data_IF_393426845490
#
_entry.id   IF_393426845490
#
_cell.length_a   1.000
_cell.length_b   1.000
_cell.length_c   1.000
_cell.angle_alpha   90.00
_cell.angle_beta   90.00
_cell.angle_gamma   90.00
#
_symmetry.space_group_name_H-M   'P 1'
#
loop_
_entity.id
_entity.type
_entity.pdbx_description
1 polymer ?
#
# COMPACT_ATOMS: atom_id res chain seq x y z
N UNK A 1 -16.27 -4.35 -12.79
CA UNK A 1 -15.99 -3.01 -13.10
C UNK A 1 -17.91 -3.05 -12.93
N UNK A 2 -17.34 -1.68 -12.06
CA UNK A 2 -18.92 -1.19 -11.59
C UNK A 2 -18.78 -0.13 -12.34
N UNK A 3 -20.53 0.31 -12.60
CA UNK A 3 -20.85 1.71 -13.29
C UNK A 3 -21.51 1.81 -12.58
N UNK A 4 -22.38 3.41 -12.70
CA UNK A 4 -23.60 3.83 -12.92
C UNK A 4 -24.30 4.19 -13.83
N UNK A 5 -25.91 4.33 -14.19
CA UNK A 5 -26.67 4.64 -15.12
C UNK A 5 -26.73 6.21 -15.40
N UNK A 6 -25.99 7.15 -14.83
CA UNK A 6 -25.42 8.11 -14.95
C UNK A 6 -24.15 8.47 -14.90
N UNK A 7 -22.83 7.85 -15.12
CA UNK A 7 -21.87 7.42 -15.47
C UNK A 7 -21.17 7.81 -16.61
N UNK A 8 -20.75 9.44 -17.17
CA UNK A 8 -20.41 10.05 -18.49
C UNK A 8 -19.19 8.96 -18.72
N UNK A 9 -18.07 8.65 -17.88
CA UNK A 9 -16.69 8.28 -18.14
C UNK A 9 -17.30 6.09 -18.39
N UNK A 10 -18.11 6.22 -18.23
CA UNK A 10 -18.50 4.30 -17.60
C UNK A 10 -18.49 3.60 -19.16
N UNK A 11 -19.35 4.28 -20.27
CA UNK A 11 -19.28 3.61 -21.46
C UNK A 11 -18.31 3.26 -22.21
N UNK A 12 -17.36 4.89 -21.81
CA UNK A 12 -16.22 4.61 -22.98
C UNK A 12 -14.86 3.38 -21.97
N UNK A 13 -15.55 3.42 -20.93
CA UNK A 13 -14.47 2.36 -20.39
C UNK A 13 -14.56 0.83 -20.37
N UNK A 14 -15.70 0.99 -20.48
CA UNK A 14 -16.58 -0.88 -20.78
C UNK A 14 -16.08 -0.85 -22.31
N UNK A 15 -16.58 -0.12 -23.28
CA UNK A 15 -15.61 -0.62 -24.93
C UNK A 15 -14.47 -0.75 -24.72
N UNK A 16 -13.58 0.02 -23.96
CA UNK A 16 -12.24 -0.11 -23.70
C UNK A 16 -11.69 -1.32 -23.78
N UNK A 17 -12.58 -1.86 -22.33
CA UNK A 17 -12.33 -3.26 -21.21
C UNK A 17 -12.50 -4.40 -22.43
N UNK A 18 -13.70 -4.24 -23.40
CA UNK A 18 -14.37 -5.28 -24.39
C UNK A 18 -13.66 -5.66 -25.30
N UNK A 19 -12.69 -4.38 -25.84
CA UNK A 19 -11.20 -4.44 -26.95
C UNK A 19 -10.05 -5.46 -26.40
N UNK A 20 -10.35 -5.53 -25.13
CA UNK A 20 -8.99 -5.75 -24.24
C UNK A 20 -9.40 -7.42 -24.58
N UNK A 21 -10.86 -7.75 -24.04
CA UNK A 21 -11.61 -9.34 -23.46
C UNK A 21 -11.62 -10.12 -25.32
N UNK A 22 -11.90 -9.15 -26.48
CA UNK A 22 -11.41 -9.23 -28.06
C UNK A 22 -10.27 -9.61 -28.11
N UNK A 23 -9.17 -9.01 -27.68
CA UNK A 23 -7.81 -9.21 -28.15
C UNK A 23 -6.91 -10.27 -26.91
N UNK A 24 -8.03 -11.21 -26.44
CA UNK A 24 -7.50 -12.26 -25.43
C UNK A 24 -6.84 -11.95 -24.57
N UNK A 25 -6.29 -10.47 -23.82
CA UNK A 25 -5.77 -9.66 -22.77
C UNK A 25 -6.37 -9.79 -21.74
N UNK A 26 -8.24 -10.13 -21.73
CA UNK A 26 -8.56 -10.18 -20.62
C UNK A 26 -9.47 -11.69 -20.65
N UNK A 27 -9.29 -12.37 -19.92
CA UNK A 27 -10.11 -14.17 -19.83
C UNK A 27 -11.50 -13.70 -19.59
N UNK A 28 -12.02 -12.75 -18.58
CA UNK A 28 -13.02 -12.18 -18.01
C UNK A 28 -13.79 -11.18 -17.58
N UNK A 29 -14.87 -10.64 -17.88
CA UNK A 29 -15.34 -9.40 -17.53
C UNK A 29 -16.39 -9.36 -17.16
N UNK A 30 -16.38 -8.91 -16.06
CA UNK A 30 -17.79 -9.04 -15.38
C UNK A 30 -18.34 -7.14 -15.23
N UNK A 31 -18.95 -6.72 -15.18
CA UNK A 31 -19.87 -5.71 -15.45
C UNK A 31 -20.94 -5.69 -14.35
N UNK A 32 -21.06 -4.89 -13.47
CA UNK A 32 -22.54 -4.83 -12.42
C UNK A 32 -22.94 -2.84 -12.70
N UNK A 33 -23.96 -2.99 -12.65
CA UNK A 33 -24.70 -1.29 -12.03
C UNK A 33 -24.77 -1.20 -10.64
N UNK A 34 -24.09 -0.16 -10.07
CA UNK A 34 -24.30 0.21 -9.23
C UNK A 34 -25.93 0.35 -8.20
N UNK A 35 -26.52 0.70 -9.00
CA UNK A 35 -28.20 1.13 -8.80
C UNK A 35 -28.90 -0.06 -8.57
N UNK A 36 -28.54 -1.25 -9.12
CA UNK A 36 -28.87 -2.78 -8.47
C UNK A 36 -28.21 -4.05 -7.71
N UNK A 37 -26.91 -3.13 -7.18
CA UNK A 37 -26.30 -4.31 -6.53
C UNK A 37 -25.23 -3.02 -4.87
N UNK A 38 -26.14 -2.49 -4.66
CA UNK A 38 -26.34 -1.85 -3.04
C UNK A 38 -25.07 -2.80 -2.31
N UNK A 39 -25.80 -4.05 -1.84
CA UNK A 39 -24.42 -5.16 -1.28
C UNK A 39 -23.48 -4.86 -1.65
N UNK A 40 -23.36 -4.93 -2.31
CA UNK A 40 -21.95 -5.31 -3.11
C UNK A 40 -21.08 -4.12 -3.51
N UNK A 41 -21.95 -3.23 -3.55
CA UNK A 41 -21.08 -1.69 -2.87
C UNK A 41 -20.43 -1.55 -1.60
N UNK A 42 -21.19 -1.43 -1.18
CA UNK A 42 -20.96 -1.86 0.59
C UNK A 42 -19.86 -2.58 0.77
N UNK A 43 -20.01 -4.15 0.44
CA UNK A 43 -18.89 -4.63 0.65
C UNK A 43 -17.57 -4.70 0.46
N UNK A 44 -17.39 -3.97 -1.06
CA UNK A 44 -16.31 -3.18 -1.35
C UNK A 44 -15.87 -2.06 -1.36
N UNK A 45 -17.29 -1.00 -0.19
CA UNK A 45 -16.64 0.20 -0.18
C UNK A 45 -16.33 1.11 -1.09
N UNK A 46 -17.38 0.90 -2.29
CA UNK A 46 -16.80 1.75 -3.42
C UNK A 46 -17.47 2.60 -3.30
N UNK A 47 -17.14 4.06 -3.24
CA UNK A 47 -17.73 5.68 -3.18
C UNK A 47 -17.92 6.12 -4.60
N UNK A 48 -16.79 5.84 -5.89
CA UNK A 48 -17.15 6.54 -7.02
C UNK A 48 -17.31 5.59 -7.87
N UNK A 49 -18.01 6.41 -9.53
CA UNK A 49 -17.78 4.69 -10.52
C UNK A 49 -17.15 5.91 -11.99
N UNK A 50 -16.56 5.21 -12.31
CA UNK A 50 -16.28 3.76 -12.82
C UNK A 50 -15.36 3.41 -11.76
N UNK A 51 -15.52 2.20 -10.89
CA UNK A 51 -14.15 1.76 -10.41
C UNK A 51 -14.07 0.02 -10.87
N UNK A 52 -12.84 -0.15 -11.29
CA UNK A 52 -12.36 -1.08 -11.44
C UNK A 52 -11.62 -2.44 -10.89
N UNK A 53 -11.80 -3.36 -10.73
CA UNK A 53 -11.22 -4.14 -10.12
C UNK A 53 -10.48 -5.53 -11.23
N UNK A 54 -8.82 -5.23 -11.20
CA UNK A 54 -7.86 -6.01 -12.39
C UNK A 54 -7.04 -6.55 -11.37
N UNK A 55 -6.88 -7.79 -11.78
CA UNK A 55 -6.59 -8.70 -10.73
C UNK A 55 -6.13 -8.07 -9.21
N UNK A 56 -5.32 -8.03 -8.25
CA UNK A 56 -5.16 -7.85 -7.11
C UNK A 56 -5.25 -6.16 -7.28
N UNK A 57 -5.77 -5.06 -8.47
CA UNK A 57 -5.64 -3.84 -7.99
C UNK A 57 -7.02 -3.24 -8.26
N UNK A 58 -7.34 -2.31 -7.33
CA UNK A 58 -8.70 -1.54 -7.12
C UNK A 58 -8.55 -0.15 -8.14
N UNK A 59 -9.01 -0.33 -8.80
CA UNK A 59 -8.81 1.07 -9.61
C UNK A 59 -9.96 2.21 -9.76
N UNK A 60 -9.80 3.52 -9.17
CA UNK A 60 -11.24 4.96 -9.18
C UNK A 60 -10.97 5.58 -10.43
N UNK A 61 -11.81 5.95 -10.77
CA UNK A 61 -12.16 7.39 -12.00
C UNK A 61 -11.82 6.60 -13.12
N UNK A 62 -12.15 7.34 -14.57
CA UNK A 62 -11.67 7.12 -15.45
C UNK A 62 -9.79 6.60 -15.60
N UNK A 63 -9.92 5.86 -16.90
CA UNK A 63 -8.33 5.53 -17.39
C UNK A 63 -8.16 5.76 -18.44
N UNK A 64 -7.28 6.09 -19.33
CA UNK A 64 -6.94 6.44 -20.62
C UNK A 64 -6.69 4.40 -21.02
N UNK A 65 -6.76 4.40 -22.60
CA UNK A 65 -6.48 2.81 -23.12
C UNK A 65 -5.45 2.57 -22.71
N UNK A 66 -4.28 3.40 -22.89
CA UNK A 66 -2.68 3.25 -22.51
C UNK A 66 -2.85 2.82 -20.93
N UNK A 67 -3.16 3.28 -19.72
CA UNK A 67 -3.40 2.87 -18.37
C UNK A 67 -3.84 1.61 -17.97
N UNK A 68 -5.04 1.64 -18.76
CA UNK A 68 -5.82 -0.05 -18.44
C UNK A 68 -4.64 -1.21 -19.23
N UNK A 69 -4.46 -0.66 -20.38
CA UNK A 69 -3.30 -2.02 -20.73
C UNK A 69 -2.57 -2.31 -20.07
N UNK A 70 -1.83 -1.24 -19.06
CA UNK A 70 -0.35 -1.26 -18.52
C UNK A 70 -0.88 -2.12 -17.09
N UNK A 71 -1.98 -1.36 -15.97
CA UNK A 71 -2.55 -2.24 -15.36
C UNK A 71 -2.97 -3.99 -15.53
N UNK A 72 -3.90 -3.96 -16.63
CA UNK A 72 -4.14 -5.11 -16.75
C UNK A 72 -2.42 -6.45 -16.83
N UNK A 73 -1.11 -5.73 -17.53
CA UNK A 73 -0.29 -6.48 -17.69
C UNK A 73 0.26 -6.69 -16.46
N UNK A 74 0.79 -5.98 -15.00
CA UNK A 74 0.95 -5.46 -14.14
C UNK A 74 0.39 -6.61 -13.28
N UNK A 75 -1.74 -6.61 -13.66
CA UNK A 75 -2.17 -7.73 -13.15
C UNK A 75 -1.65 -9.00 -13.33
N UNK A 76 -0.95 -9.68 -14.14
CA UNK A 76 -0.83 -10.48 -14.85
C UNK A 76 0.52 -11.37 -13.67
N UNK A 77 1.42 -10.60 -13.71
CA UNK A 77 2.88 -10.37 -12.79
C UNK A 77 2.93 -10.00 -11.69
N UNK A 78 2.10 -9.37 -11.15
CA UNK A 78 2.37 -8.84 -9.55
C UNK A 78 3.42 -7.74 -9.34
N UNK A 79 3.46 -7.23 -10.84
CA UNK A 79 4.77 -6.03 -10.90
C UNK A 79 3.79 -5.25 -11.05
N UNK A 80 3.94 -3.69 -10.37
CA UNK A 80 3.53 -2.87 -10.39
C UNK A 80 2.77 -2.46 -8.95
N UNK A 81 2.86 -3.24 -7.83
CA UNK A 81 2.68 -3.21 -6.63
C UNK A 81 2.69 -1.52 -5.78
N UNK A 82 4.71 -1.59 -6.22
CA UNK A 82 4.96 0.02 -5.87
C UNK A 82 4.07 0.86 -6.28
N UNK A 83 3.98 0.70 -7.52
CA UNK A 83 3.16 2.42 -8.36
C UNK A 83 2.03 1.93 -7.96
N UNK A 84 1.34 1.31 -7.58
CA UNK A 84 0.07 1.15 -7.06
C UNK A 84 0.01 1.77 -5.95
N UNK A 85 0.73 1.22 -4.84
CA UNK A 85 0.56 2.07 -3.86
C UNK A 85 0.64 2.89 -3.40
N UNK A 86 2.02 4.09 -4.51
CA UNK A 86 1.98 5.21 -4.55
C UNK A 86 0.92 6.06 -5.17
N UNK A 87 -0.10 5.48 -5.91
CA UNK A 87 -1.14 5.91 -6.35
C UNK A 87 -2.32 6.17 -5.55
N UNK A 88 -2.54 4.85 -4.82
CA UNK A 88 -3.96 4.95 -4.06
C UNK A 88 -3.21 5.65 -2.77
N UNK A 89 -1.79 5.68 -2.19
CA UNK A 89 -1.86 6.45 -1.06
C UNK A 89 -1.38 7.83 -1.31
N UNK A 90 -1.45 8.41 -2.37
CA UNK A 90 -1.09 9.73 -3.00
C UNK A 90 -2.87 10.53 -3.08
N UNK A 91 -3.67 10.15 -3.40
CA UNK A 91 -5.14 9.95 -3.27
C UNK A 91 -5.72 10.01 -1.63
N UNK A 92 -5.51 9.34 -0.89
CA UNK A 92 -5.68 9.01 0.61
C UNK A 92 -6.31 8.03 0.50
N UNK A 93 -6.24 7.14 -0.57
CA UNK A 93 -6.99 5.96 -0.69
C UNK A 93 -6.30 4.79 0.21
N UNK A 94 -6.17 4.77 1.75
CA UNK A 94 -5.43 3.85 2.27
C UNK A 94 -6.13 2.69 2.56
N UNK A 95 -7.01 2.49 2.86
CA UNK A 95 -8.46 0.99 2.53
C UNK A 95 -7.96 0.38 1.11
N UNK A 96 -7.39 0.74 -0.05
CA UNK A 96 -6.93 0.05 -0.57
C UNK A 96 -5.77 -0.84 -0.54
N UNK A 97 -4.77 0.26 -0.21
CA UNK A 97 -3.83 -0.41 0.27
C UNK A 97 -3.41 -1.26 1.17
N UNK A 98 -4.38 -0.88 2.51
CA UNK A 98 -3.98 -2.10 3.42
C UNK A 98 -5.35 -3.53 2.94
N UNK A 99 -6.06 -3.33 1.92
CA UNK A 99 -6.85 -4.81 1.38
C UNK A 99 -5.82 -5.32 0.60
N UNK A 100 -4.71 -4.61 -0.36
CA UNK A 100 -3.90 -5.35 -1.20
C UNK A 100 -3.08 -5.80 0.24
N UNK A 101 -2.47 -5.64 0.97
CA UNK A 101 -1.54 -6.10 1.90
C UNK A 101 -1.97 -6.82 2.91
N UNK A 102 -3.41 -7.08 2.92
CA UNK A 102 -4.18 -7.82 4.05
C UNK A 102 -4.25 -9.45 3.03
N UNK A 103 -4.46 -9.16 1.57
CA UNK A 103 -4.35 -10.06 0.46
C UNK A 103 -3.58 -10.64 -0.11
N UNK A 104 -2.04 -10.22 -0.12
CA UNK A 104 -1.22 -10.15 -0.46
C UNK A 104 -0.12 -9.79 0.70
N UNK A 105 0.44 -10.40 1.46
CA UNK A 105 1.23 -9.89 2.68
C UNK A 105 3.13 -9.85 2.15
N UNK A 106 3.48 -10.44 0.91
CA UNK A 106 4.40 -10.12 0.25
C UNK A 106 4.76 -8.46 0.03
N UNK A 107 3.87 -8.04 -0.40
CA UNK A 107 3.13 -6.48 -0.63
C UNK A 107 4.28 -5.74 0.28
N UNK A 108 4.31 -6.28 1.24
CA UNK A 108 5.19 -5.53 2.54
C UNK A 108 6.32 -5.52 2.36
N UNK A 109 7.01 -5.84 1.55
CA UNK A 109 8.50 -5.68 1.35
C UNK A 109 8.39 -4.25 0.25
N UNK A 110 7.17 -3.98 -0.69
CA UNK A 110 7.05 -2.27 -1.70
C UNK A 110 6.67 -1.85 -0.42
N UNK A 111 5.75 -1.99 0.66
CA UNK A 111 5.91 -0.68 1.75
C UNK A 111 7.00 -0.07 2.37
N UNK A 112 8.23 -1.68 2.79
CA UNK A 112 9.17 -0.86 3.55
C UNK A 112 10.13 -0.09 2.46
N UNK A 113 10.28 -0.52 1.02
CA UNK A 113 10.76 0.54 -0.20
C UNK A 113 10.38 1.60 -0.19
N UNK A 114 8.77 1.57 0.12
CA UNK A 114 8.39 3.08 -0.21
C UNK A 114 8.65 3.87 1.14
N UNK A 115 9.20 3.73 2.66
CA UNK A 115 9.16 4.00 3.73
C UNK A 115 11.14 4.90 3.10
N UNK A 116 11.88 3.55 2.96
CA UNK A 116 13.23 4.05 2.66
C UNK A 116 13.08 5.28 1.16
N UNK A 117 12.20 5.60 0.68
CA UNK A 117 12.21 5.93 -0.59
C UNK A 117 12.45 7.64 -0.36
N UNK A 118 13.91 8.27 -0.80
CA UNK A 118 13.49 9.79 0.11
C UNK A 118 12.83 10.86 -0.90
N UNK A 119 12.72 10.26 -2.37
CA UNK A 119 11.68 11.40 -3.08
C UNK A 119 9.97 10.72 -2.74
N UNK A 120 9.74 10.05 -1.94
CA UNK A 120 8.47 9.57 -1.37
C UNK A 120 7.84 10.98 -1.00
N UNK A 121 6.79 11.12 -1.55
CA UNK A 121 5.74 12.31 -1.22
C UNK A 121 5.08 12.25 0.46
N UNK A 122 4.70 13.76 1.18
CA UNK A 122 4.33 13.32 2.54
C UNK A 122 3.14 12.37 2.86
N UNK A 123 1.88 12.46 1.46
CA UNK A 123 0.80 11.80 2.10
C UNK A 123 1.34 10.36 1.83
N UNK A 124 1.90 10.05 0.82
CA UNK A 124 2.43 8.23 0.20
C UNK A 124 3.27 7.75 1.83
N UNK A 125 4.38 8.42 2.39
CA UNK A 125 5.02 8.32 3.45
C UNK A 125 3.58 8.07 4.79
N UNK A 126 3.08 9.44 5.24
CA UNK A 126 2.05 9.04 6.30
C UNK A 126 0.79 7.83 5.92
N UNK A 127 0.79 7.33 4.59
CA UNK A 127 0.24 6.17 4.25
C UNK A 127 1.15 5.16 4.48
N UNK A 128 2.04 4.70 4.28
CA UNK A 128 3.25 3.66 4.97
C UNK A 128 3.09 3.80 6.67
N UNK A 129 3.36 4.40 7.03
CA UNK A 129 3.53 4.57 8.52
C UNK A 129 1.74 3.56 9.36
N UNK A 130 0.51 4.37 8.39
CA UNK A 130 -0.42 3.85 9.09
C UNK A 130 -0.59 2.40 8.47
N UNK A 131 0.09 1.93 7.82
CA UNK A 131 0.44 0.79 7.10
C UNK A 131 1.00 -0.70 7.51
N UNK A 132 1.89 0.18 8.13
CA UNK A 132 2.68 -0.36 9.54
C UNK A 132 2.65 -0.60 10.34
N UNK A 133 1.94 0.28 11.00
CA UNK A 133 1.25 0.21 12.38
C UNK A 133 0.41 -0.39 12.23
N UNK A 134 -0.89 -0.79 11.38
CA UNK A 134 -1.68 -1.86 11.11
C UNK A 134 -1.05 -3.22 11.19
N UNK A 135 -0.23 -3.80 10.60
CA UNK A 135 0.52 -4.88 10.21
C UNK A 135 1.89 -5.38 11.60
N UNK A 136 2.16 -3.96 12.04
CA UNK A 136 3.48 -4.31 13.05
C UNK A 136 3.16 -5.69 13.85
N UNK A 137 1.91 -6.04 14.31
CA UNK A 137 1.78 -7.31 15.49
C UNK A 137 1.54 -8.32 14.24
N UNK A 138 1.40 -8.47 13.35
CA UNK A 138 0.70 -9.74 12.49
C UNK A 138 2.53 -10.57 12.07
N UNK A 139 2.09 -11.62 11.94
CA UNK A 139 2.73 -12.74 11.79
C UNK A 139 3.66 -12.10 10.35
N UNK A 140 2.56 -12.07 9.98
CA UNK A 140 3.22 -11.30 7.96
C UNK A 140 4.12 -10.63 7.95
N UNK A 141 4.47 -9.48 8.73
CA UNK A 141 5.46 -8.25 9.56
C UNK A 141 6.70 -9.07 9.51
N UNK A 142 7.09 -10.20 10.07
CA UNK A 142 8.28 -10.78 10.50
C UNK A 142 8.84 -10.90 9.23
N UNK A 143 8.61 -10.95 8.39
CA UNK A 143 9.73 -10.94 6.75
C UNK A 143 9.96 -9.94 6.28
N UNK A 144 9.74 -8.57 6.70
CA UNK A 144 10.35 -7.60 6.68
C UNK A 144 11.09 -6.87 7.61
N UNK A 145 11.26 -7.40 9.04
CA UNK A 145 12.13 -7.16 10.28
C UNK A 145 13.78 -6.81 9.77
N UNK A 146 14.53 -8.10 8.88
CA UNK A 146 15.68 -8.20 9.01
C UNK A 146 15.71 -6.46 7.91
N UNK A 147 15.16 -5.85 7.22
CA UNK A 147 15.15 -4.90 6.44
C UNK A 147 15.36 -3.71 7.44
N UNK A 148 13.91 -3.79 8.47
CA UNK A 148 14.37 -2.69 9.10
C UNK A 148 15.67 -2.35 10.28
N UNK A 149 15.71 -4.05 10.23
CA UNK A 149 17.14 -3.80 11.09
C UNK A 149 18.57 -3.28 10.51
N UNK A 150 18.16 -3.42 9.05
CA UNK A 150 19.39 -2.71 8.52
C UNK A 150 18.77 -1.85 7.76
N UNK A 151 18.11 -0.86 8.32
CA UNK A 151 17.61 0.18 8.11
C UNK A 151 18.17 1.11 9.71
N UNK A 152 18.09 0.72 10.47
CA UNK A 152 18.72 1.11 11.48
C UNK A 152 20.35 1.96 11.42
N UNK A 153 20.65 1.66 10.68
CA UNK A 153 22.35 2.08 9.99
C UNK A 153 22.51 2.82 8.83
N UNK A 154 20.94 3.06 8.03
CA UNK A 154 21.31 4.12 7.31
C UNK A 154 21.70 5.41 7.18
N UNK A 155 22.21 5.87 6.10
CA UNK A 155 23.12 7.43 6.02
C UNK A 155 21.80 8.01 6.79
N UNK A 156 20.35 8.13 6.26
CA UNK A 156 19.14 9.12 6.45
C UNK A 156 19.26 9.02 7.83
N UNK A 157 18.86 9.72 8.73
CA UNK A 157 18.69 9.67 9.85
C UNK A 157 17.21 9.36 9.89
N UNK A 158 16.41 10.16 9.22
CA UNK A 158 14.69 10.20 9.13
C UNK A 158 14.61 8.43 8.74
N UNK A 159 15.39 7.54 8.31
CA UNK A 159 15.17 6.39 7.76
C UNK A 159 15.22 5.14 8.92
N UNK A 160 16.64 5.71 9.44
CA UNK A 160 17.06 5.10 10.75
C UNK A 160 15.78 5.48 12.09
N UNK A 161 15.41 6.65 12.05
CA UNK A 161 14.14 6.58 12.94
C UNK A 161 12.85 5.94 13.45
N UNK A 162 12.34 6.48 11.48
CA UNK A 162 11.44 5.54 11.31
C UNK A 162 11.42 3.95 11.28
N UNK A 163 12.48 3.30 10.75
CA UNK A 163 12.97 1.83 11.19
C UNK A 163 12.96 1.43 12.52
N UNK A 164 13.43 2.68 13.65
CA UNK A 164 13.47 2.08 15.12
C UNK A 164 12.14 2.45 15.41
N UNK A 165 11.10 3.27 15.58
CA UNK A 165 9.72 3.51 15.57
C UNK A 165 8.94 1.72 15.49
N UNK A 166 9.20 1.68 13.76
CA UNK A 166 8.41 0.33 13.51
C UNK A 166 9.00 -1.10 14.10
N UNK A 167 10.07 -1.13 14.42
CA UNK A 167 10.52 -2.34 15.23
C UNK A 167 9.67 -2.21 16.69
N UNK A 168 9.65 -0.90 17.40
CA UNK A 168 9.43 -1.04 18.79
C UNK A 168 7.51 -1.09 18.84
N UNK A 169 6.32 -1.01 17.41
CA UNK A 169 4.95 -1.39 17.29
C UNK A 169 5.73 -3.13 16.84
N UNK A 170 6.05 -3.82 17.32
CA UNK A 170 6.08 -5.17 16.96
C UNK A 170 6.05 -6.02 18.23
N UNK A 171 6.09 -4.83 19.11
CA UNK A 171 5.96 -5.12 20.76
C UNK A 171 7.01 -6.45 21.37
N UNK A 172 8.22 -7.01 19.93
CA UNK A 172 8.95 -7.95 20.84
C UNK A 172 10.48 -7.33 21.54
N UNK A 173 10.38 -7.71 22.61
CA UNK A 173 11.73 -7.38 23.62
C UNK A 173 13.02 -7.80 23.15
N UNK A 174 13.07 -8.41 21.94
CA UNK A 174 14.36 -8.80 21.07
C UNK A 174 15.20 -8.08 20.11
N UNK A 175 14.33 -6.90 20.28
CA UNK A 175 15.25 -5.58 19.51
C UNK A 175 15.12 -4.93 20.56
N UNK A 176 15.40 -4.66 21.85
CA UNK A 176 16.17 -3.93 22.45
C UNK A 176 17.48 -3.67 22.37
N UNK A 177 18.31 -4.56 22.14
CA UNK A 177 19.85 -4.03 22.01
C UNK A 177 20.16 -3.87 20.69
N UNK A 178 19.12 -3.54 19.48
CA UNK A 178 19.36 -3.27 18.52
C UNK A 178 19.27 -1.70 18.05
N UNK A 179 17.63 -0.88 19.17
CA UNK A 179 17.13 0.10 19.15
C UNK A 179 18.13 0.88 20.27
N UNK A 180 18.74 0.14 21.56
CA UNK A 180 19.85 0.54 22.66
C UNK A 180 20.61 1.74 21.56
N UNK A 181 21.37 0.55 20.87
CA UNK A 181 22.41 1.43 19.86
C UNK A 181 22.41 3.09 19.09
N UNK A 182 20.60 3.09 18.43
CA UNK A 182 20.67 4.81 18.34
C UNK A 182 20.69 5.65 19.75
N UNK A 183 20.90 5.54 20.95
CA UNK A 183 20.59 6.10 22.25
C UNK A 183 21.71 6.93 21.63
N UNK A 184 22.84 6.71 20.86
CA UNK A 184 23.90 7.43 20.96
C UNK A 184 24.34 7.54 19.22
N UNK A 185 23.01 8.00 18.62
CA UNK A 185 23.04 8.59 17.38
C UNK A 185 23.59 9.94 17.38
N UNK A 186 23.95 10.39 15.94
CA UNK A 186 24.46 11.52 15.85
C UNK A 186 23.58 12.71 15.60
N UNK A 187 22.16 12.51 14.94
CA UNK A 187 20.87 13.10 14.89
C UNK A 187 20.24 12.76 16.22
N UNK A 188 19.85 14.17 17.17
CA UNK A 188 19.28 13.99 18.14
C UNK A 188 17.90 13.75 18.00
N UNK A 189 16.87 13.89 17.08
CA UNK A 189 15.64 13.10 16.43
C UNK A 189 15.62 11.77 16.81
N UNK A 190 16.46 10.90 16.18
CA UNK A 190 16.96 9.56 16.30
C UNK A 190 17.06 9.15 17.96
N UNK A 191 18.08 9.94 18.49
CA UNK A 191 17.95 9.41 19.41
C UNK A 191 16.94 9.72 20.79
N UNK A 192 15.89 10.55 19.97
CA UNK A 192 14.61 10.87 21.10
C UNK A 192 13.87 9.52 20.88
N UNK A 193 13.30 9.54 19.39
CA UNK A 193 12.61 8.19 19.14
C UNK A 193 13.74 7.00 19.65
N UNK A 194 14.15 6.32 19.65
CA UNK A 194 15.21 5.60 20.41
C UNK A 194 14.59 5.11 21.23
N UNK A 195 14.79 6.39 22.16
CA UNK A 195 14.08 6.19 23.90
C UNK A 195 13.09 5.97 23.69
N UNK A 196 11.91 6.91 23.20
CA UNK A 196 10.68 6.67 22.82
C UNK A 196 10.34 4.94 22.76
N UNK A 197 10.83 4.49 21.81
CA UNK A 197 10.71 3.28 21.22
C UNK A 197 10.91 1.86 22.47
N UNK A 198 12.18 2.24 22.95
CA UNK A 198 12.55 1.20 24.03
C UNK A 198 11.63 1.70 25.24
N UNK A 199 11.17 2.58 25.94
CA UNK A 199 10.30 2.71 26.74
C UNK A 199 8.71 2.14 26.24
N UNK A 200 8.62 2.53 24.91
CA UNK A 200 7.36 1.32 24.41
C UNK A 200 7.16 -0.06 24.74
N UNK A 201 8.40 -0.70 24.33
CA UNK A 201 8.72 -2.15 24.36
C UNK A 201 9.23 -2.43 25.68
N UNK A 202 9.33 -1.68 26.62
CA UNK A 202 9.77 -2.06 28.53
C UNK A 202 7.94 -1.95 29.25
N UNK A 203 6.84 -1.47 28.82
CA UNK A 203 5.86 -1.10 29.04
C UNK A 203 4.97 -2.98 28.84
#
# INVERSE_FOLDING_TARGET
>A
MLMGTQCTYCGPMMQMLMEFMKLGQIAELRIVNIENASDLVSELAVRSVPWLKIGPFELTGSRSKQELQLWIQRASSFDGVTEYLVEVLAEGNINYASKLIHSYPQALENVIDLMADPEAKINVRLGVGVIIEEMAESESFRSVIPRLLEYLSNDDARIRGDACHYLSLTKDRSYIPDIERLLSDDSEEVREIAQDSLDDLRE
#
